data_IF_306300897558
#
_entry.id   IF_306300897558
#
_cell.length_a   1.000
_cell.length_b   1.000
_cell.length_c   1.000
_cell.angle_alpha   90.00
_cell.angle_beta   90.00
_cell.angle_gamma   90.00
#
_symmetry.space_group_name_H-M   'P 1'
#
loop_
_entity.id
_entity.type
_entity.pdbx_description
1 polymer ?
#
# COMPACT_ATOMS: atom_id res chain seq x y z
N UNK A 1 -41.22 6.12 23.27
CA UNK A 1 -39.63 6.50 23.60
C UNK A 1 -38.94 5.95 21.71
N UNK A 2 -39.17 7.92 21.31
CA UNK A 2 -38.32 7.44 20.13
C UNK A 2 -36.81 8.23 20.10
N UNK A 3 -35.95 7.28 19.73
CA UNK A 3 -34.39 7.11 19.65
C UNK A 3 -34.22 8.11 18.19
N UNK A 4 -33.83 9.45 18.36
CA UNK A 4 -33.72 10.03 17.23
C UNK A 4 -32.18 9.67 17.00
N UNK A 5 -31.83 8.77 15.81
CA UNK A 5 -30.83 8.19 15.47
C UNK A 5 -30.01 9.96 14.95
N UNK A 6 -28.96 10.71 15.68
CA UNK A 6 -28.45 11.60 15.23
C UNK A 6 -27.82 11.07 13.67
N UNK A 7 -28.04 12.00 12.63
CA UNK A 7 -27.21 11.95 11.55
C UNK A 7 -26.16 13.10 11.71
N UNK A 8 -24.80 12.38 11.65
CA UNK A 8 -23.62 12.75 11.89
C UNK A 8 -23.52 13.74 10.63
N UNK A 9 -23.08 14.77 10.65
CA UNK A 9 -22.51 15.75 10.03
C UNK A 9 -22.43 15.20 8.48
N UNK A 10 -22.14 14.94 7.29
CA UNK A 10 -21.64 14.53 5.95
C UNK A 10 -20.54 15.37 6.15
N UNK A 11 -20.31 16.47 5.73
CA UNK A 11 -19.79 17.52 5.54
C UNK A 11 -17.77 17.43 4.97
N UNK A 12 -17.79 16.96 6.40
CA UNK A 12 -15.69 16.64 7.12
C UNK A 12 -15.26 15.55 6.53
N UNK A 13 -16.36 14.33 6.66
CA UNK A 13 -15.56 12.89 6.48
C UNK A 13 -15.75 12.46 5.29
N UNK A 14 -15.69 13.67 4.52
CA UNK A 14 -15.86 13.10 2.80
C UNK A 14 -14.72 13.50 1.87
N UNK A 15 -13.72 14.43 2.95
CA UNK A 15 -12.29 14.43 1.56
C UNK A 15 -11.64 13.96 2.28
N UNK A 16 -11.52 13.29 3.61
CA UNK A 16 -10.64 12.65 4.78
C UNK A 16 -10.83 11.18 4.20
N UNK A 17 -11.73 10.38 4.05
CA UNK A 17 -12.23 9.31 3.48
C UNK A 17 -11.95 8.82 1.92
N UNK A 18 -11.81 9.84 0.99
CA UNK A 18 -11.78 9.82 -0.15
C UNK A 18 -10.36 9.89 -0.68
N UNK A 19 -9.88 10.60 0.84
CA UNK A 19 -7.84 10.83 0.61
C UNK A 19 -7.35 9.32 0.95
N UNK A 20 -8.07 8.47 1.73
CA UNK A 20 -7.76 7.03 2.44
C UNK A 20 -8.05 6.35 1.37
N UNK A 21 -9.33 6.36 0.59
CA UNK A 21 -9.67 5.38 -0.11
C UNK A 21 -8.66 5.29 -1.61
N UNK A 22 -8.12 6.80 -2.24
CA UNK A 22 -7.34 6.91 -2.99
C UNK A 22 -5.83 6.39 -2.29
N UNK A 23 -5.23 6.45 -1.44
CA UNK A 23 -4.15 6.42 -0.55
C UNK A 23 -4.15 4.25 -0.67
N UNK A 24 -5.12 3.67 -0.44
CA UNK A 24 -5.48 2.18 -0.07
C UNK A 24 -5.36 2.17 -1.89
N UNK A 25 -5.91 2.53 -2.87
CA UNK A 25 -6.06 2.14 -4.15
C UNK A 25 -4.42 2.35 -5.04
N UNK A 26 -3.74 3.45 -4.44
CA UNK A 26 -1.89 3.62 -4.70
C UNK A 26 -1.54 2.15 -3.85
N UNK A 27 -1.60 2.03 -2.85
CA UNK A 27 -1.18 0.55 -2.24
C UNK A 27 -1.25 -0.51 -3.01
N UNK A 28 -2.40 -0.56 -3.13
CA UNK A 28 -2.82 -1.96 -4.39
C UNK A 28 -2.02 -2.17 -5.39
N UNK A 29 -1.92 -0.56 -6.35
CA UNK A 29 -1.77 0.03 -7.51
C UNK A 29 -0.16 -0.40 -7.46
N UNK A 30 0.85 -0.36 -6.53
CA UNK A 30 1.86 -0.66 -5.87
C UNK A 30 2.18 -2.08 -6.72
N UNK A 31 1.78 -3.04 -5.75
CA UNK A 31 1.78 -4.54 -5.40
C UNK A 31 1.40 -4.87 -6.88
N UNK A 32 0.40 -4.50 -7.33
CA UNK A 32 0.48 -4.83 -8.47
C UNK A 32 1.23 -4.66 -9.78
N UNK A 33 2.44 -3.39 -9.64
CA UNK A 33 3.13 -2.62 -10.40
C UNK A 33 4.45 -4.05 -10.36
N UNK A 34 4.92 -4.38 -8.89
CA UNK A 34 5.93 -5.26 -8.64
C UNK A 34 5.87 -6.82 -8.98
N UNK A 35 4.33 -7.11 -8.93
CA UNK A 35 4.20 -8.35 -9.90
C UNK A 35 4.54 -7.95 -11.28
N UNK A 36 3.88 -7.07 -12.21
CA UNK A 36 4.33 -6.61 -13.48
C UNK A 36 5.44 -6.90 -13.53
N UNK A 37 6.27 -5.77 -12.78
CA UNK A 37 8.30 -5.87 -13.20
C UNK A 37 8.80 -7.25 -12.64
N UNK A 38 8.31 -8.10 -11.56
CA UNK A 38 8.37 -9.72 -11.64
C UNK A 38 8.36 -10.47 -12.26
N UNK A 39 7.47 -10.21 -13.72
CA UNK A 39 7.46 -11.48 -14.80
C UNK A 39 8.18 -11.07 -15.72
N UNK A 40 8.63 -9.52 -15.92
CA UNK A 40 9.61 -8.93 -16.73
C UNK A 40 11.16 -9.66 -16.68
N UNK A 41 11.67 -9.53 -15.69
CA UNK A 41 12.69 -9.83 -14.70
C UNK A 41 13.72 -10.17 -15.87
N UNK A 42 14.72 -10.10 -16.34
CA UNK A 42 15.70 -11.03 -17.17
C UNK A 42 17.08 -10.82 -17.09
N UNK A 43 18.07 -11.55 -17.25
CA UNK A 43 19.08 -11.05 -17.19
C UNK A 43 20.21 -11.70 -16.14
N UNK A 44 21.45 -10.92 -15.85
CA UNK A 44 22.21 -11.41 -14.97
C UNK A 44 21.68 -10.87 -13.53
N UNK A 45 21.70 -11.72 -12.12
CA UNK A 45 20.78 -11.52 -11.32
C UNK A 45 19.29 -11.71 -11.20
N UNK A 46 18.81 -11.91 -12.27
CA UNK A 46 16.84 -12.39 -12.92
C UNK A 46 16.21 -12.92 -12.06
N UNK A 47 17.05 -14.22 -11.52
CA UNK A 47 16.26 -15.22 -10.54
C UNK A 47 16.18 -14.49 -9.03
N UNK A 48 17.42 -14.18 -8.46
CA UNK A 48 17.39 -13.14 -7.08
C UNK A 48 16.44 -12.30 -7.34
N UNK A 49 16.09 -11.17 -8.28
CA UNK A 49 15.24 -10.04 -8.37
C UNK A 49 13.94 -10.94 -8.39
N UNK A 50 13.37 -12.05 -8.87
CA UNK A 50 12.34 -12.45 -9.22
C UNK A 50 11.84 -13.11 -7.71
N UNK A 51 12.56 -13.67 -7.35
CA UNK A 51 11.90 -14.71 -6.24
C UNK A 51 12.12 -13.25 -4.74
N UNK A 52 13.16 -11.84 -5.11
CA UNK A 52 12.84 -10.64 -4.13
C UNK A 52 11.63 -10.12 -4.37
N UNK A 53 10.95 -10.13 -5.24
CA UNK A 53 9.66 -9.37 -5.61
C UNK A 53 8.97 -10.17 -5.55
N UNK A 54 8.69 -11.42 -5.64
CA UNK A 54 7.69 -12.15 -5.58
C UNK A 54 7.50 -12.37 -3.67
N UNK A 55 8.29 -12.42 -2.74
CA UNK A 55 8.34 -12.30 -1.57
C UNK A 55 7.75 -11.04 -0.88
N UNK A 56 7.96 -9.97 -1.48
CA UNK A 56 7.62 -8.41 -1.49
C UNK A 56 6.02 -8.53 -1.34
N UNK A 57 5.86 -8.98 -2.57
CA UNK A 57 4.02 -9.34 -3.16
C UNK A 57 3.58 -9.60 -2.14
N UNK A 58 3.99 -11.40 -2.06
CA UNK A 58 3.30 -12.06 -0.84
C UNK A 58 2.96 -11.57 0.85
N UNK A 59 4.32 -10.45 1.31
CA UNK A 59 3.98 -10.24 2.26
C UNK A 59 3.22 -9.01 2.16
N UNK A 60 3.30 -8.18 1.60
CA UNK A 60 2.33 -6.99 0.91
C UNK A 60 0.89 -7.29 0.84
N UNK A 61 0.57 -8.07 0.21
CA UNK A 61 -0.66 -8.90 -0.17
C UNK A 61 -1.50 -8.68 0.81
N UNK A 62 -0.87 -9.56 1.84
CA UNK A 62 -1.39 -9.70 3.85
C UNK A 62 -1.50 -8.10 4.32
N UNK A 63 -0.46 -7.58 4.35
CA UNK A 63 -0.64 -6.19 4.94
C UNK A 63 -1.51 -4.72 4.32
N UNK A 64 -1.49 -4.55 3.23
CA UNK A 64 -2.87 -4.23 2.38
C UNK A 64 -4.01 -4.78 2.58
N UNK A 65 -4.72 -5.91 2.79
CA UNK A 65 -5.61 -6.58 3.18
C UNK A 65 -5.87 -6.48 4.73
N UNK A 66 -4.91 -5.91 5.92
CA UNK A 66 -5.11 -6.01 7.01
C UNK A 66 -5.91 -4.21 7.09
N UNK A 67 -4.60 -3.29 6.57
CA UNK A 67 -4.91 -2.11 6.69
C UNK A 67 -6.01 -1.73 6.10
N UNK A 68 -6.84 -2.25 5.07
CA UNK A 68 -7.93 -1.57 4.10
C UNK A 68 -8.80 -2.55 5.25
N UNK A 69 -9.32 -3.68 5.74
CA UNK A 69 -10.04 -4.21 6.22
C UNK A 69 -10.31 -3.54 7.96
N UNK A 70 -9.30 -3.32 8.16
CA UNK A 70 -8.86 -2.12 9.98
C UNK A 70 -9.67 -0.76 9.39
N UNK A 71 -9.66 -0.28 7.86
CA UNK A 71 -9.96 1.11 7.94
C UNK A 71 -11.84 0.83 7.72
N UNK A 72 -11.74 0.33 6.78
CA UNK A 72 -13.42 0.19 6.55
C UNK A 72 -13.95 -0.08 7.86
N UNK A 73 -13.81 -1.10 8.98
CA UNK A 73 -14.29 -1.49 10.35
C UNK A 73 -14.69 -0.10 10.77
N UNK A 74 -13.66 0.50 10.91
CA UNK A 74 -13.85 2.20 11.46
C UNK A 74 -13.64 3.50 10.73
N UNK A 75 -13.87 2.93 9.86
CA UNK A 75 -14.12 4.47 8.49
C UNK A 75 -15.29 3.79 7.86
N UNK A 76 -15.78 3.06 7.91
CA UNK A 76 -17.18 2.59 6.82
C UNK A 76 -16.85 2.35 5.45
N UNK A 77 -17.40 2.83 4.51
CA UNK A 77 -17.72 2.64 3.35
C UNK A 77 -16.53 3.47 2.66
N UNK A 78 -15.79 3.07 1.97
CA UNK A 78 -14.27 3.73 1.19
C UNK A 78 -14.49 3.56 -0.20
N UNK A 79 -14.92 4.67 -1.06
CA UNK A 79 -14.78 4.70 -2.33
C UNK A 79 -12.90 4.27 -2.64
N UNK A 80 -12.58 3.18 -2.78
CA UNK A 80 -11.43 2.58 -3.84
C UNK A 80 -11.50 2.39 -5.03
N UNK A 81 -10.61 2.92 -5.66
CA UNK A 81 -9.91 2.85 -7.08
C UNK A 81 -9.10 2.29 -6.98
N UNK A 82 -8.46 1.36 -7.92
CA UNK A 82 -7.14 0.91 -7.94
C UNK A 82 -6.57 1.24 -9.54
N UNK A 83 -5.44 2.32 -9.70
CA UNK A 83 -5.77 2.99 -10.54
C UNK A 83 -4.91 2.27 -11.32
N UNK A 84 -4.65 2.26 -12.84
CA UNK A 84 -4.30 1.35 -13.85
C UNK A 84 -2.93 1.23 -14.05
N UNK A 85 -2.49 0.26 -13.74
CA UNK A 85 -0.68 0.19 -13.07
C UNK A 85 -0.01 -0.02 -14.33
N UNK A 86 1.08 0.43 -14.53
CA UNK A 86 2.16 -0.48 -16.23
C UNK A 86 3.39 -0.82 -14.95
N UNK A 87 4.17 -1.49 -15.89
CA UNK A 87 5.62 -2.03 -15.37
C UNK A 87 6.74 -0.75 -15.73
N UNK A 88 6.66 -0.77 -13.97
CA UNK A 88 8.31 0.02 -13.84
C UNK A 88 9.35 0.29 -14.65
N UNK A 89 9.88 1.33 -15.08
CA UNK A 89 11.10 1.60 -15.95
C UNK A 89 12.38 1.05 -15.17
N UNK A 90 12.07 1.34 -13.72
CA UNK A 90 13.32 1.60 -12.59
C UNK A 90 12.82 1.08 -11.28
N UNK A 91 12.44 -0.06 -10.90
CA UNK A 91 12.05 -1.12 -9.62
C UNK A 91 12.68 -0.33 -8.76
N UNK A 92 14.25 -0.28 -8.13
CA UNK A 92 14.93 0.04 -7.28
C UNK A 92 13.96 2.08 -7.09
N UNK A 93 14.34 2.74 -7.89
CA UNK A 93 13.37 4.11 -7.56
C UNK A 93 12.17 3.59 -7.49
N UNK A 94 11.55 2.97 -7.77
CA UNK A 94 10.11 2.67 -7.68
C UNK A 94 9.63 2.45 -6.15
N UNK A 95 10.31 1.71 -5.55
CA UNK A 95 10.11 1.12 -4.74
C UNK A 95 10.31 2.30 -3.62
N UNK A 96 11.95 2.80 -3.81
CA UNK A 96 11.92 3.68 -2.74
C UNK A 96 11.51 5.49 -2.78
N UNK A 97 10.71 5.29 -4.05
CA UNK A 97 9.68 6.41 -3.86
C UNK A 97 8.37 6.30 -3.43
N UNK A 98 8.01 4.80 -3.51
CA UNK A 98 7.00 4.42 -2.94
C UNK A 98 6.81 4.14 -1.42
N UNK A 99 8.03 3.78 -0.58
CA UNK A 99 7.96 4.10 0.48
C UNK A 99 8.59 5.57 0.98
N UNK A 100 9.14 6.41 0.22
CA UNK A 100 8.62 7.80 0.60
C UNK A 100 7.29 8.55 0.81
N UNK A 101 6.43 7.28 -0.35
CA UNK A 101 4.83 8.30 -0.32
C UNK A 101 3.98 7.48 0.69
N UNK A 102 4.57 6.15 1.24
CA UNK A 102 3.61 5.70 2.38
C UNK A 102 4.24 6.56 3.35
N UNK A 103 5.13 7.33 3.71
CA UNK A 103 5.61 7.85 5.02
C UNK A 103 4.73 8.95 5.04
N UNK A 104 4.99 10.03 3.89
CA UNK A 104 4.12 11.10 3.51
C UNK A 104 2.38 10.57 4.00
N UNK A 105 1.90 9.33 3.86
CA UNK A 105 0.44 9.50 4.06
C UNK A 105 0.23 9.03 5.37
N UNK A 106 1.23 8.97 6.48
CA UNK A 106 0.40 8.69 7.71
C UNK A 106 -0.45 8.99 8.64
N UNK A 107 0.06 10.60 7.87
CA UNK A 107 -0.68 11.12 9.14
C UNK A 107 -2.60 10.59 8.57
N UNK A 108 -2.59 10.51 7.29
CA UNK A 108 -4.20 10.25 7.13
C UNK A 108 -4.54 9.18 8.24
N UNK A 109 -4.31 8.33 8.84
CA UNK A 109 -4.48 7.21 10.48
C UNK A 109 -4.00 7.34 11.64
N UNK A 110 -5.23 7.76 12.17
CA UNK A 110 -4.66 8.34 13.52
C UNK A 110 -4.47 7.27 14.93
N UNK A 111 -4.75 5.90 14.48
CA UNK A 111 -4.68 5.05 15.46
C UNK A 111 -3.65 4.29 15.25
N UNK A 112 -3.08 3.96 16.33
CA UNK A 112 -1.58 3.11 16.89
C UNK A 112 -1.14 1.92 16.04
N UNK A 113 -2.37 1.02 16.04
CA UNK A 113 -2.35 0.00 14.94
C UNK A 113 -2.12 0.42 13.77
N UNK A 114 -2.97 1.19 13.32
CA UNK A 114 -2.72 1.84 11.66
C UNK A 114 -1.75 2.22 11.28
N UNK A 115 -1.07 2.65 12.07
CA UNK A 115 0.47 3.16 12.12
C UNK A 115 1.79 2.01 11.95
N UNK A 116 1.49 1.12 12.94
CA UNK A 116 2.09 -0.19 12.92
C UNK A 116 1.86 -1.25 11.47
N UNK A 117 0.90 -0.92 11.05
CA UNK A 117 0.34 -1.90 9.92
C UNK A 117 1.25 -1.04 8.44
N UNK A 118 1.48 0.42 8.81
CA UNK A 118 2.65 1.37 8.11
C UNK A 118 3.79 0.78 7.94
N UNK A 119 4.32 0.66 9.04
CA UNK A 119 5.93 0.55 9.57
C UNK A 119 5.62 -1.03 9.33
N UNK A 120 4.79 -1.67 9.36
CA UNK A 120 4.90 -3.45 8.16
C UNK A 120 5.44 -2.84 6.95
N UNK A 121 4.46 -2.18 6.31
CA UNK A 121 4.56 -2.08 4.98
C UNK A 121 5.78 -1.54 4.21
N UNK A 122 5.93 -0.66 5.73
CA UNK A 122 7.89 0.39 5.16
C UNK A 122 8.93 -0.60 5.23
N UNK A 123 8.47 -1.76 6.11
CA UNK A 123 9.43 -2.56 6.28
C UNK A 123 9.21 -3.56 5.25
N UNK A 124 8.64 -3.82 4.89
CA UNK A 124 8.31 -4.40 3.79
C UNK A 124 9.17 -4.31 2.28
N UNK A 125 8.89 -2.89 1.99
CA UNK A 125 9.39 -2.20 0.91
C UNK A 125 11.02 -2.22 1.50
N UNK A 126 11.37 -1.83 2.49
CA UNK A 126 13.12 -1.82 2.84
C UNK A 126 13.58 -2.96 2.86
N UNK A 127 12.84 -4.29 2.81
CA UNK A 127 13.65 -5.50 2.96
C UNK A 127 13.68 -5.72 1.43
N UNK A 128 12.40 -5.35 0.14
CA UNK A 128 12.37 -5.41 -0.77
C UNK A 128 14.12 -4.81 -1.41
N UNK A 129 14.06 -3.62 -0.83
CA UNK A 129 15.07 -2.49 -1.50
C UNK A 129 16.54 -3.35 -1.07
N UNK A 130 16.85 -4.40 0.08
CA UNK A 130 18.17 -3.96 0.45
C UNK A 130 18.22 -5.45 -0.42
N UNK A 131 17.24 -6.93 -0.99
CA UNK A 131 16.99 -7.73 -1.81
C UNK A 131 17.57 -7.40 -3.21
N UNK A 132 17.12 -6.07 -3.50
CA UNK A 132 17.80 -5.72 -4.73
C UNK A 132 18.82 -5.18 -4.70
N UNK A 133 19.01 -4.44 -4.20
CA UNK A 133 20.34 -3.63 -4.47
C UNK A 133 21.74 -3.98 -3.64
N UNK A 134 21.25 -4.90 -2.78
CA UNK A 134 22.59 -6.25 -2.47
C UNK A 134 22.87 -7.37 -2.63
N UNK A 135 21.77 -7.85 -2.86
CA UNK A 135 21.63 -9.81 -3.51
C UNK A 135 21.81 -10.15 -4.92
N UNK A 136 21.38 -8.78 -5.43
CA UNK A 136 21.08 -9.39 -7.18
C UNK A 136 22.75 -9.75 -7.99
#
# INVERSE_FOLDING_TARGET
>A
MSTVTAKQPKSKTSSASKEIGTFIGELFSFNNSLKLYHWHVTGKGSYAQHIALDQAIDTLTGLLDRITETTYALKGDLDIVIPQTSVPGDIVKHATGFYEYVDSKRDLFTEDFSGSILDDIQEAIQQLLYRLVRLQ
#
